data_IF_440157101079
#
_entry.id   IF_440157101079
#
_cell.length_a   1.000
_cell.length_b   1.000
_cell.length_c   1.000
_cell.angle_alpha   90.00
_cell.angle_beta   90.00
_cell.angle_gamma   90.00
#
_symmetry.space_group_name_H-M   'P 1'
#
loop_
_entity.id
_entity.type
_entity.pdbx_description
1 polymer ?
#
# COMPACT_ATOMS: atom_id res chain seq x y z
N UNK A 1 -3.60 17.41 2.64
CA UNK A 1 -3.14 15.85 2.50
C UNK A 1 -1.93 16.23 2.31
N UNK A 2 -0.86 15.17 2.29
CA UNK A 2 0.30 15.23 2.51
C UNK A 2 0.38 14.31 0.47
N UNK A 3 1.45 15.00 -0.02
CA UNK A 3 1.84 14.42 -1.41
C UNK A 3 2.27 13.10 -1.09
N UNK A 4 2.35 12.30 -2.15
CA UNK A 4 2.53 10.68 -2.36
C UNK A 4 3.39 10.58 -3.73
N UNK A 5 4.57 10.53 -3.51
CA UNK A 5 5.62 9.86 -4.19
C UNK A 5 5.71 8.21 -4.44
N UNK A 6 6.74 8.00 -5.45
CA UNK A 6 7.08 6.46 -5.64
C UNK A 6 8.14 6.46 -6.49
N UNK A 7 8.57 5.34 -5.65
CA UNK A 7 10.58 5.07 -5.93
C UNK A 7 9.67 3.85 -7.08
N UNK A 8 11.34 4.07 -8.11
CA UNK A 8 11.16 3.19 -9.12
C UNK A 8 10.66 2.01 -9.27
N UNK A 9 10.46 1.27 -7.83
CA UNK A 9 10.42 -0.14 -7.55
C UNK A 9 8.83 -0.55 -7.33
N UNK A 10 8.46 0.87 -6.79
CA UNK A 10 7.02 0.94 -6.40
C UNK A 10 6.29 1.02 -7.70
N UNK A 11 6.96 1.89 -8.84
CA UNK A 11 6.05 1.95 -10.00
C UNK A 11 6.07 0.84 -10.93
N UNK A 12 6.92 0.10 -10.89
CA UNK A 12 7.34 -0.88 -11.33
C UNK A 12 5.98 -2.05 -11.15
N UNK A 13 6.03 -2.30 -9.87
CA UNK A 13 5.02 -2.85 -8.90
C UNK A 13 3.78 -3.01 -9.37
N UNK A 14 3.64 -1.17 -9.31
CA UNK A 14 1.95 -1.26 -9.87
C UNK A 14 1.57 -1.27 -11.37
N UNK A 15 2.84 -1.45 -12.14
CA UNK A 15 2.76 -1.67 -13.56
C UNK A 15 2.35 -3.09 -13.59
N UNK A 16 2.71 -3.83 -13.00
CA UNK A 16 2.82 -4.73 -13.26
C UNK A 16 1.44 -5.64 -12.88
N UNK A 17 0.89 -5.24 -11.37
CA UNK A 17 0.06 -5.44 -10.76
C UNK A 17 -1.02 -4.82 -11.18
N UNK A 18 -1.04 -3.92 -12.17
CA UNK A 18 -2.79 -3.08 -12.78
C UNK A 18 -2.80 -2.40 -11.65
N UNK A 19 -2.19 -1.92 -10.72
CA UNK A 19 -2.60 -0.77 -9.66
C UNK A 19 -2.50 0.55 -9.76
N UNK A 20 -3.46 1.22 -9.97
CA UNK A 20 -3.33 3.40 -10.33
C UNK A 20 -3.20 3.53 -9.13
N UNK A 21 -2.46 4.70 -9.49
CA UNK A 21 -2.22 6.02 -8.67
C UNK A 21 -3.55 5.93 -7.58
N UNK A 22 -4.25 6.13 -8.46
CA UNK A 22 -5.96 6.64 -7.47
C UNK A 22 -6.05 5.72 -6.37
N UNK A 23 -5.90 4.49 -6.96
CA UNK A 23 -5.95 3.10 -5.81
C UNK A 23 -5.33 3.16 -4.82
N UNK A 24 -3.39 3.45 -4.86
CA UNK A 24 -2.32 3.65 -4.23
C UNK A 24 -3.03 4.55 -2.86
N UNK A 25 -3.52 5.86 -3.38
CA UNK A 25 -3.73 6.82 -2.32
C UNK A 25 -5.00 6.01 -1.84
N UNK A 26 -5.70 5.76 -2.15
CA UNK A 26 -6.98 5.31 -1.45
C UNK A 26 -6.70 4.56 -0.42
N UNK A 27 -6.09 3.48 -0.73
CA UNK A 27 -5.28 2.49 0.29
C UNK A 27 -4.52 3.07 1.23
N UNK A 28 -3.79 3.79 1.11
CA UNK A 28 -3.22 4.50 1.91
C UNK A 28 -3.79 5.71 2.86
N UNK A 29 -4.50 6.26 2.36
CA UNK A 29 -5.78 7.19 2.99
C UNK A 29 -6.77 6.64 3.73
N UNK A 30 -7.73 5.40 3.41
CA UNK A 30 -8.48 4.96 3.89
C UNK A 30 -8.60 3.37 4.03
N UNK A 31 -6.91 3.11 4.49
CA UNK A 31 -6.64 1.65 5.04
C UNK A 31 -8.00 1.29 5.82
N UNK A 32 -8.15 -0.19 5.37
CA UNK A 32 -9.33 -0.95 6.32
C UNK A 32 -7.94 -1.68 7.59
N UNK A 33 -6.63 -1.68 7.17
CA UNK A 33 -5.43 -1.96 8.51
C UNK A 33 -4.39 -1.28 7.87
N UNK A 34 -3.66 -1.24 9.32
CA UNK A 34 -2.16 -0.56 8.69
C UNK A 34 -1.61 -1.50 9.93
N UNK A 35 -0.60 -1.80 9.68
CA UNK A 35 0.61 -2.68 10.27
C UNK A 35 2.04 -1.75 10.56
N UNK A 36 2.82 -1.86 11.33
CA UNK A 36 4.03 -1.09 11.12
C UNK A 36 5.08 -2.31 10.99
N UNK A 37 5.89 -1.80 10.16
CA UNK A 37 6.98 -3.15 9.50
C UNK A 37 8.53 -1.98 10.17
N UNK A 38 9.76 -3.14 9.61
CA UNK A 38 11.15 -2.30 10.04
C UNK A 38 11.29 -1.33 9.39
N UNK A 39 12.25 -0.43 9.95
CA UNK A 39 13.13 0.73 9.70
C UNK A 39 11.82 1.65 8.92
N UNK A 40 10.97 1.92 10.12
CA UNK A 40 9.84 3.13 9.94
C UNK A 40 8.79 2.85 8.97
N UNK A 41 8.35 1.68 8.14
CA UNK A 41 7.79 1.36 7.11
C UNK A 41 6.50 1.26 7.96
N UNK A 42 5.24 1.14 7.13
CA UNK A 42 3.77 0.67 6.98
C UNK A 42 3.76 0.23 5.84
N UNK A 43 2.95 -0.64 6.36
CA UNK A 43 1.96 -1.43 5.42
C UNK A 43 0.31 -1.61 5.55
N UNK A 44 -0.20 -0.44 4.28
CA UNK A 44 -1.80 -0.34 4.62
C UNK A 44 -2.39 -1.45 3.68
N UNK A 45 -3.37 -1.76 4.03
CA UNK A 45 -4.08 -3.02 3.41
C UNK A 45 -5.38 -2.42 3.15
N UNK A 46 -6.38 -2.71 1.76
CA UNK A 46 -7.13 -1.72 1.39
C UNK A 46 -8.02 -3.49 0.42
N UNK A 47 -9.27 -3.69 0.60
CA UNK A 47 -9.62 -4.67 -0.15
C UNK A 47 -10.92 -3.74 -1.05
N UNK A 48 -10.48 -3.80 -2.43
CA UNK A 48 -10.94 -2.53 -3.16
C UNK A 48 -10.94 -3.52 -4.86
N UNK A 49 -12.28 -3.84 -5.63
CA UNK A 49 -12.75 -4.38 -6.59
C UNK A 49 -12.08 -5.81 -6.49
N UNK A 50 -12.34 -7.11 -5.70
CA UNK A 50 -11.85 -8.25 -5.53
C UNK A 50 -10.37 -8.39 -5.34
N UNK A 51 -9.49 -7.48 -5.02
CA UNK A 51 -8.30 -7.66 -4.56
C UNK A 51 -8.07 -7.08 -3.05
N UNK A 52 -6.93 -8.08 -2.83
CA UNK A 52 -6.75 -7.10 -1.37
C UNK A 52 -5.72 -6.31 -1.33
N UNK A 53 -5.32 -5.40 -1.52
CA UNK A 53 -4.47 -4.44 -1.81
C UNK A 53 -3.27 -3.77 -0.59
N UNK A 54 -1.81 -4.52 -0.68
CA UNK A 54 -0.79 -3.78 0.18
C UNK A 54 -0.32 -2.80 -0.30
N UNK A 55 -0.14 -2.15 0.31
CA UNK A 55 0.84 -0.58 0.17
C UNK A 55 1.98 -0.31 1.10
N UNK A 56 3.13 -0.89 1.20
CA UNK A 56 3.84 -0.21 1.69
C UNK A 56 4.77 1.00 1.51
N UNK A 57 4.59 1.87 2.48
CA UNK A 57 5.41 3.36 2.53
C UNK A 57 6.36 4.13 3.32
N UNK A 58 6.66 4.83 3.69
CA UNK A 58 7.38 5.68 4.85
C UNK A 58 7.01 6.78 4.50
N UNK A 59 6.45 7.66 5.46
CA UNK A 59 6.42 8.52 6.13
C UNK A 59 7.75 9.56 5.81
N UNK A 60 7.78 10.33 5.31
CA UNK A 60 9.36 11.33 5.01
C UNK A 60 8.65 13.17 5.31
N UNK A 61 9.37 13.59 6.29
CA UNK A 61 8.71 15.55 6.31
C UNK A 61 6.99 15.66 5.92
N UNK A 62 7.04 15.85 4.85
CA UNK A 62 5.77 16.43 4.45
C UNK A 62 5.37 15.70 3.33
N UNK A 63 6.00 14.43 2.94
CA UNK A 63 5.19 13.32 1.99
C UNK A 63 5.18 12.06 2.52
N UNK A 64 4.43 11.00 1.68
CA UNK A 64 4.67 9.70 1.72
C UNK A 64 5.29 9.29 0.45
N UNK A 65 6.13 8.17 0.96
CA UNK A 65 6.94 7.47 0.18
C UNK A 65 6.60 6.02 -0.35
N UNK A 66 6.08 5.89 -1.63
CA UNK A 66 5.25 4.85 -1.72
C UNK A 66 6.84 3.64 -1.99
N UNK A 67 6.56 2.66 -1.20
CA UNK A 67 8.10 1.55 -1.54
C UNK A 67 7.95 0.63 -2.45
N UNK A 68 6.77 0.15 -1.96
CA UNK A 68 5.71 -1.12 -2.93
C UNK A 68 4.95 -1.24 -2.75
N UNK A 69 4.12 -2.15 -4.35
CA UNK A 69 3.04 -2.47 -3.85
C UNK A 69 2.55 -4.01 -4.52
N UNK A 70 1.94 -4.60 -3.14
CA UNK A 70 1.49 -5.79 -3.42
C UNK A 70 0.21 -6.37 -3.27
N UNK A 71 -0.36 -7.69 -4.40
CA UNK A 71 -1.75 -8.01 -4.18
C UNK A 71 -1.44 -9.08 -3.63
N UNK A 72 -2.69 -9.21 -2.46
CA UNK A 72 -2.73 -10.41 -1.66
C UNK A 72 -3.96 -10.88 -1.59
N UNK A 73 -3.40 -12.29 -2.22
CA UNK A 73 -4.90 -13.06 -2.22
C UNK A 73 -6.05 -13.11 -1.26
N UNK A 74 -5.95 -13.71 -0.14
CA UNK A 74 -6.77 -13.50 0.87
C UNK A 74 -6.29 -12.46 2.24
N UNK A 75 -7.03 -11.74 2.32
CA UNK A 75 -6.97 -10.53 3.70
C UNK A 75 -7.26 -11.97 5.04
N UNK A 76 -6.00 -11.17 6.06
CA UNK A 76 -6.38 -11.72 6.94
C UNK A 76 -6.82 -13.16 7.38
N UNK A 77 -6.13 -13.84 6.52
CA UNK A 77 -6.38 -15.33 5.85
C UNK A 77 -6.01 -15.75 7.35
N UNK A 78 -4.70 -15.30 8.03
CA UNK A 78 -4.39 -16.31 9.41
C UNK A 78 -5.33 -15.95 10.48
N UNK A 79 -6.47 -15.02 9.83
CA UNK A 79 -7.39 -14.57 11.44
C UNK A 79 -8.57 -15.20 11.07
N UNK A 80 -8.63 -16.33 11.11
CA UNK A 80 -9.91 -16.99 10.30
C UNK A 80 -9.48 -18.33 11.24
N UNK A 81 -8.43 -18.49 11.79
CA UNK A 81 -8.18 -19.79 12.38
C UNK A 81 -8.59 -19.94 13.85
#
# INVERSE_FOLDING_TARGET
>A
MEPITYCRHARKRMKDRIVTEEEVSFVVNQADYIELDVKDRKNAYKYINDRFIRVTFKEENDNILIITVTIRRKPFERLNL
#
